data_IF_093665579602
#
_entry.id   IF_093665579602
#
_cell.length_a   1.000
_cell.length_b   1.000
_cell.length_c   1.000
_cell.angle_alpha   90.00
_cell.angle_beta   90.00
_cell.angle_gamma   90.00
#
_symmetry.space_group_name_H-M   'P 1'
#
loop_
_entity.id
_entity.type
_entity.pdbx_description
1 polymer ?
#
# COMPACT_ATOMS: atom_id res chain seq x y z
N UNK A 1 18.16 19.70 -40.06
CA UNK A 1 18.82 19.57 -38.41
C UNK A 1 17.60 18.86 -37.85
N UNK A 2 15.97 18.72 -38.51
CA UNK A 2 15.49 18.04 -37.51
C UNK A 2 14.98 16.46 -38.63
N UNK A 3 15.67 16.56 -39.66
CA UNK A 3 15.74 15.22 -40.01
C UNK A 3 16.76 13.97 -39.89
N UNK A 4 17.98 14.28 -39.62
CA UNK A 4 18.88 14.05 -38.98
C UNK A 4 18.82 13.22 -37.35
N UNK A 5 18.20 14.52 -36.72
CA UNK A 5 17.79 13.68 -35.09
C UNK A 5 17.18 12.64 -35.49
N UNK A 6 16.03 12.75 -36.25
CA UNK A 6 14.79 11.70 -36.44
C UNK A 6 15.80 10.26 -36.55
N UNK A 7 16.42 10.29 -37.66
CA UNK A 7 17.32 9.08 -37.78
C UNK A 7 18.62 8.57 -36.86
N UNK A 8 19.02 9.62 -36.11
CA UNK A 8 19.86 8.88 -35.15
C UNK A 8 18.84 8.25 -34.07
N UNK A 9 17.78 8.74 -33.58
CA UNK A 9 17.07 8.44 -32.57
C UNK A 9 16.20 7.19 -32.95
N UNK A 10 16.20 6.63 -34.14
CA UNK A 10 15.22 5.59 -34.61
C UNK A 10 16.50 4.49 -34.40
N UNK A 11 18.18 4.78 -34.82
CA UNK A 11 18.99 4.28 -34.34
C UNK A 11 19.29 3.65 -33.28
N UNK A 12 19.21 4.94 -32.10
CA UNK A 12 19.09 4.90 -30.42
C UNK A 12 18.22 3.67 -30.18
N UNK A 13 17.20 4.28 -30.88
CA UNK A 13 15.96 2.70 -29.93
C UNK A 13 16.15 1.62 -30.64
N UNK A 14 16.53 1.15 -31.67
CA UNK A 14 17.05 -0.17 -32.40
C UNK A 14 17.95 -0.76 -31.15
N UNK A 15 18.96 0.23 -31.03
CA UNK A 15 20.41 -0.32 -29.89
C UNK A 15 19.85 -0.36 -28.58
N UNK A 16 18.40 0.46 -27.99
CA UNK A 16 18.00 0.15 -26.33
C UNK A 16 16.36 -0.64 -26.38
N UNK A 17 16.37 -1.84 -26.44
CA UNK A 17 15.25 -2.43 -26.14
C UNK A 17 14.75 -2.41 -25.28
N UNK A 18 14.26 -1.51 -24.41
CA UNK A 18 13.93 -1.36 -22.98
C UNK A 18 12.19 -1.91 -23.13
N UNK A 19 11.43 -1.98 -24.10
CA UNK A 19 10.16 -2.38 -24.22
C UNK A 19 9.94 -3.64 -24.46
N UNK A 20 10.86 -4.48 -25.24
CA UNK A 20 11.00 -6.09 -25.19
C UNK A 20 11.77 -6.44 -23.50
N UNK A 21 12.60 -5.62 -23.25
CA UNK A 21 13.60 -5.82 -21.64
C UNK A 21 12.33 -6.04 -21.10
N UNK A 22 10.86 -5.28 -20.56
CA UNK A 22 10.26 -4.71 -19.84
C UNK A 22 9.47 -5.87 -20.33
N UNK A 23 8.81 -6.25 -21.10
CA UNK A 23 8.29 -7.17 -21.42
C UNK A 23 8.54 -8.59 -20.51
N UNK A 24 9.77 -8.90 -21.30
CA UNK A 24 10.65 -10.15 -20.87
C UNK A 24 10.56 -10.55 -19.33
N UNK A 25 10.87 -9.33 -18.23
CA UNK A 25 11.04 -9.03 -16.91
C UNK A 25 9.63 -9.19 -16.31
N UNK A 26 8.61 -9.24 -17.25
CA UNK A 26 7.36 -9.19 -16.51
C UNK A 26 6.67 -10.05 -16.48
N UNK A 27 7.04 -11.09 -17.72
CA UNK A 27 6.66 -12.47 -17.87
C UNK A 27 7.57 -13.43 -16.88
N UNK A 28 8.91 -12.76 -16.50
CA UNK A 28 9.32 -13.48 -15.55
C UNK A 28 9.14 -13.46 -14.16
N UNK A 29 8.80 -11.89 -14.04
CA UNK A 29 8.32 -11.21 -12.56
C UNK A 29 6.71 -12.00 -12.15
N UNK A 30 5.75 -12.61 -13.24
CA UNK A 30 4.58 -13.02 -12.87
C UNK A 30 4.73 -14.74 -12.81
N UNK A 31 5.74 -15.24 -13.34
CA UNK A 31 6.07 -16.68 -13.21
C UNK A 31 6.40 -16.68 -12.03
N UNK A 32 7.55 -16.13 -11.48
CA UNK A 32 8.20 -16.10 -10.16
C UNK A 32 6.89 -15.96 -9.34
N UNK A 33 5.95 -14.69 -9.51
CA UNK A 33 4.45 -14.55 -8.77
C UNK A 33 3.66 -16.18 -8.37
N UNK A 34 3.66 -16.95 -9.61
CA UNK A 34 2.77 -18.23 -9.25
C UNK A 34 3.58 -19.13 -8.86
N UNK A 35 5.16 -18.85 -8.32
CA UNK A 35 6.02 -20.22 -7.71
C UNK A 35 5.68 -19.74 -6.73
N UNK A 36 5.68 -18.73 -6.22
CA UNK A 36 5.09 -17.98 -4.71
C UNK A 36 3.92 -18.29 -4.49
N UNK A 37 2.84 -18.57 -5.22
CA UNK A 37 1.61 -18.77 -4.62
C UNK A 37 0.76 -19.74 -5.41
N UNK A 38 1.62 -20.76 -4.96
CA UNK A 38 0.79 -22.43 -5.80
C UNK A 38 -0.63 -22.39 -5.70
N UNK A 39 -1.19 -21.91 -4.60
CA UNK A 39 -2.47 -22.33 -4.46
C UNK A 39 -3.50 -21.45 -4.75
N UNK A 40 -2.98 -20.28 -5.25
CA UNK A 40 -3.89 -19.39 -6.63
C UNK A 40 -4.11 -19.90 -7.74
N UNK A 41 -5.15 -20.26 -8.99
CA UNK A 41 -6.04 -21.03 -9.59
C UNK A 41 -5.44 -19.96 -10.85
N UNK A 42 -4.94 -20.92 -11.74
CA UNK A 42 -4.67 -20.10 -13.45
C UNK A 42 -6.03 -19.78 -13.66
N UNK A 43 -6.70 -21.15 -13.76
CA UNK A 43 -8.16 -20.76 -14.33
C UNK A 43 -9.27 -20.75 -13.43
N UNK A 44 -10.52 -20.37 -13.97
CA UNK A 44 -11.55 -20.16 -13.05
C UNK A 44 -12.37 -21.61 -13.62
N UNK A 45 -13.09 -22.16 -12.44
CA UNK A 45 -14.02 -23.03 -12.76
C UNK A 45 -14.53 -23.77 -13.97
N UNK A 46 -14.99 -22.57 -14.74
CA UNK A 46 -15.10 -22.77 -16.43
C UNK A 46 -14.24 -22.63 -17.29
N UNK A 47 -12.69 -23.14 -16.71
CA UNK A 47 -11.37 -23.25 -17.60
C UNK A 47 -11.01 -21.97 -18.22
N UNK A 48 -11.48 -21.27 -18.00
CA UNK A 48 -11.32 -19.96 -18.76
C UNK A 48 -9.75 -19.01 -17.81
N UNK A 49 -8.79 -18.46 -18.31
CA UNK A 49 -7.71 -18.27 -17.61
C UNK A 49 -8.06 -17.04 -17.03
N UNK A 50 -7.79 -16.78 -15.70
CA UNK A 50 -7.88 -15.47 -14.69
C UNK A 50 -7.30 -14.07 -14.55
N UNK A 51 -6.25 -14.22 -15.78
CA UNK A 51 -5.46 -13.23 -15.92
C UNK A 51 -4.21 -13.33 -14.44
N UNK A 52 -3.73 -11.78 -15.44
CA UNK A 52 -2.51 -11.53 -14.11
C UNK A 52 -2.81 -11.40 -12.83
N UNK A 53 -4.38 -10.61 -12.52
CA UNK A 53 -4.84 -9.59 -11.21
C UNK A 53 -4.53 -10.84 -10.05
N UNK A 54 -5.16 -12.06 -10.24
CA UNK A 54 -4.98 -12.67 -8.68
C UNK A 54 -3.62 -12.77 -8.27
N UNK A 55 -2.50 -13.06 -8.79
CA UNK A 55 -0.97 -13.26 -8.39
C UNK A 55 -0.62 -11.73 -8.10
N UNK A 56 -0.79 -10.88 -8.62
CA UNK A 56 -0.80 -9.23 -8.00
C UNK A 56 -0.92 -9.14 -6.66
N UNK A 57 -2.55 -9.21 -6.38
CA UNK A 57 -3.46 -9.36 -5.34
C UNK A 57 -2.72 -10.45 -4.23
N UNK A 58 -1.91 -11.61 -4.42
CA UNK A 58 -1.12 -12.68 -3.40
C UNK A 58 0.11 -11.84 -3.24
N UNK A 59 1.08 -11.31 -4.30
CA UNK A 59 1.70 -10.75 -4.34
C UNK A 59 1.77 -9.54 -3.12
N UNK A 60 1.18 -8.79 -3.06
CA UNK A 60 0.65 -7.93 -2.24
C UNK A 60 0.31 -8.33 -0.99
N UNK A 61 -0.56 -9.11 -0.45
CA UNK A 61 -1.23 -9.59 0.32
C UNK A 61 0.27 -10.68 1.03
N UNK A 62 1.10 -11.33 0.35
CA UNK A 62 2.01 -12.32 0.67
C UNK A 62 3.66 -11.71 0.65
N UNK A 63 4.53 -11.67 -0.50
CA UNK A 63 5.93 -11.10 -0.05
C UNK A 63 6.33 -9.90 -0.21
N UNK A 64 5.15 -8.78 -0.87
CA UNK A 64 5.39 -7.39 -0.96
C UNK A 64 6.25 -6.65 0.50
N UNK A 65 5.78 -7.00 1.38
CA UNK A 65 6.08 -6.75 2.82
C UNK A 65 7.93 -6.75 2.74
N UNK A 66 7.84 -8.51 2.19
CA UNK A 66 9.46 -8.65 2.44
C UNK A 66 10.25 -8.01 1.35
N UNK A 67 9.74 -7.80 0.13
CA UNK A 67 10.57 -6.56 -0.75
C UNK A 67 10.16 -5.24 -0.15
N UNK A 68 9.81 -4.74 0.35
CA UNK A 68 9.69 -3.62 0.71
C UNK A 68 10.70 -3.39 1.98
N UNK A 69 11.04 -4.59 2.66
CA UNK A 69 12.23 -4.47 3.17
C UNK A 69 13.54 -4.33 2.65
N UNK A 70 13.62 -5.18 1.62
CA UNK A 70 14.77 -5.43 0.99
C UNK A 70 15.06 -4.58 -0.02
N UNK A 71 14.55 -4.10 -0.50
CA UNK A 71 14.79 -2.69 -1.62
C UNK A 71 15.83 -1.52 -1.73
N UNK A 72 16.47 -1.44 -2.36
CA UNK A 72 17.61 -0.12 -2.11
C UNK A 72 16.38 1.22 -2.55
N UNK A 73 16.21 1.45 -1.67
CA UNK A 73 15.48 2.41 -1.98
C UNK A 73 15.70 3.73 -2.37
N UNK A 74 16.91 3.98 -2.39
CA UNK A 74 17.81 5.35 -2.89
C UNK A 74 17.41 5.19 -4.70
N UNK A 75 18.08 3.99 -4.92
CA UNK A 75 18.15 3.37 -6.54
C UNK A 75 16.38 3.52 -6.97
N UNK A 76 15.57 2.80 -6.07
CA UNK A 76 13.94 2.78 -6.46
C UNK A 76 13.30 4.47 -6.40
N UNK A 77 13.65 5.30 -5.59
CA UNK A 77 13.12 6.47 -5.60
C UNK A 77 13.94 7.09 -6.75
N UNK A 78 15.10 7.12 -7.11
CA UNK A 78 15.26 8.02 -8.42
C UNK A 78 14.86 7.17 -9.84
N UNK A 79 14.68 5.85 -9.53
CA UNK A 79 13.96 5.38 -11.23
C UNK A 79 12.24 5.93 -10.89
N UNK A 80 11.55 5.84 -9.97
CA UNK A 80 10.27 6.35 -9.63
C UNK A 80 10.06 7.85 -9.90
N UNK A 81 10.96 8.63 -9.47
CA UNK A 81 11.04 10.27 -9.55
C UNK A 81 11.36 10.21 -11.30
N UNK A 82 12.57 9.33 -11.59
CA UNK A 82 12.33 9.72 -12.99
C UNK A 82 11.26 9.77 -14.34
N UNK A 83 10.58 8.31 -13.59
CA UNK A 83 9.37 7.97 -14.71
C UNK A 83 8.19 9.09 -14.37
N UNK A 84 7.70 9.28 -12.84
CA UNK A 84 6.37 9.05 -12.81
C UNK A 84 6.12 10.68 -13.50
N UNK A 85 6.75 11.39 -13.55
CA UNK A 85 6.17 13.00 -14.03
C UNK A 85 5.81 12.79 -15.43
N UNK A 86 7.02 12.25 -16.01
CA UNK A 86 6.46 11.83 -17.62
C UNK A 86 5.31 11.09 -17.87
N UNK A 87 4.82 9.79 -17.28
CA UNK A 87 4.26 8.68 -16.78
C UNK A 87 2.70 9.62 -16.31
N UNK A 88 2.88 10.49 -15.47
CA UNK A 88 1.66 11.31 -15.27
C UNK A 88 0.87 12.10 -16.52
N UNK A 89 2.12 12.78 -17.39
CA UNK A 89 1.36 13.38 -19.31
C UNK A 89 0.61 12.59 -20.18
N UNK A 90 1.82 11.09 -20.09
CA UNK A 90 1.65 10.09 -21.03
C UNK A 90 0.15 9.73 -20.79
N UNK A 91 0.08 9.06 -19.40
CA UNK A 91 -1.07 8.54 -19.09
C UNK A 91 -2.82 9.40 -19.70
N UNK A 92 -2.57 10.79 -19.23
CA UNK A 92 -3.20 11.76 -19.46
C UNK A 92 -3.51 11.60 -20.86
N UNK A 93 -2.76 11.64 -21.89
CA UNK A 93 -2.78 11.55 -23.35
C UNK A 93 -3.71 10.52 -23.68
N UNK A 94 -2.76 9.73 -23.36
CA UNK A 94 -3.02 8.44 -24.35
C UNK A 94 -4.00 7.55 -23.66
N UNK A 95 -4.40 7.61 -22.08
CA UNK A 95 -5.10 6.88 -21.48
C UNK A 95 -5.72 7.33 -20.06
N UNK A 96 -6.43 8.59 -20.31
CA UNK A 96 -7.03 9.40 -19.89
C UNK A 96 -8.31 9.08 -18.27
N UNK A 97 -8.76 8.02 -19.03
CA UNK A 97 -10.15 7.27 -18.21
C UNK A 97 -9.39 6.51 -16.72
N UNK A 98 -7.35 6.33 -16.93
CA UNK A 98 -6.80 5.51 -16.17
C UNK A 98 -6.21 6.37 -14.94
N UNK A 99 -6.33 7.83 -15.39
CA UNK A 99 -5.41 8.99 -15.18
C UNK A 99 -5.52 9.11 -13.75
N UNK A 100 -6.71 9.08 -13.06
CA UNK A 100 -6.92 9.35 -11.56
C UNK A 100 -6.46 8.36 -10.96
N UNK A 101 -7.01 7.21 -11.10
CA UNK A 101 -6.59 5.41 -10.41
C UNK A 101 -5.50 5.43 -10.74
N UNK A 102 -4.39 5.76 -11.42
CA UNK A 102 -3.16 6.01 -11.23
C UNK A 102 -2.35 6.86 -10.56
N UNK A 103 -2.33 7.80 -10.18
CA UNK A 103 -1.85 8.87 -9.51
C UNK A 103 -2.50 9.39 -8.28
N UNK A 104 -4.25 9.40 -8.46
CA UNK A 104 -4.60 9.63 -7.08
C UNK A 104 -5.69 9.02 -6.58
N UNK A 105 -6.14 9.18 -5.43
CA UNK A 105 -7.27 8.19 -4.67
C UNK A 105 -8.15 8.46 -3.82
N UNK A 106 -9.52 8.44 -4.05
CA UNK A 106 -10.09 9.18 -2.85
C UNK A 106 -10.34 8.29 -1.60
N UNK A 107 -10.03 9.36 -0.26
CA UNK A 107 -9.97 9.27 0.90
C UNK A 107 -11.74 8.76 0.93
N UNK A 108 -11.33 7.14 1.61
CA UNK A 108 -12.71 7.26 2.10
C UNK A 108 -13.28 7.01 3.18
N UNK A 109 -12.03 7.31 4.04
CA UNK A 109 -12.54 7.96 5.39
C UNK A 109 -12.57 9.30 6.15
N UNK A 110 -12.32 10.10 4.80
CA UNK A 110 -12.68 11.65 4.99
C UNK A 110 -13.66 11.81 5.72
N UNK A 111 -13.60 12.25 6.66
CA UNK A 111 -14.33 13.01 7.43
C UNK A 111 -13.94 14.59 8.39
N UNK A 112 -14.76 15.39 7.85
CA UNK A 112 -14.61 16.83 8.32
C UNK A 112 -16.10 17.16 9.49
N UNK A 113 -15.98 17.35 10.88
CA UNK A 113 -16.78 18.01 11.68
C UNK A 113 -16.58 19.01 12.39
N UNK A 114 -17.24 20.27 12.48
CA UNK A 114 -17.16 21.25 13.41
C UNK A 114 -18.73 21.35 14.12
N UNK A 115 -18.31 21.20 15.45
CA UNK A 115 -19.84 21.57 16.35
C UNK A 115 -19.77 22.17 16.80
N UNK A 116 -20.45 23.43 17.24
CA UNK A 116 -20.48 24.08 18.72
C UNK A 116 -21.84 24.53 19.04
N UNK A 117 -22.01 24.12 20.31
CA UNK A 117 -23.37 24.04 21.23
C UNK A 117 -23.10 24.78 22.31
N UNK A 118 -23.92 26.71 22.13
CA UNK A 118 -24.26 26.88 23.21
C UNK A 118 -25.37 26.72 24.14
N UNK A 119 -25.24 26.59 25.23
CA UNK A 119 -26.28 26.47 26.58
C UNK A 119 -26.78 27.90 27.11
N UNK A 120 -28.02 28.20 27.43
CA UNK A 120 -27.88 28.85 28.24
C UNK A 120 -27.97 28.27 30.11
N UNK A 121 -27.86 29.70 30.81
CA UNK A 121 -27.58 28.82 32.30
C UNK A 121 -28.64 27.85 32.82
N UNK A 122 -29.80 27.38 32.54
CA UNK A 122 -30.25 26.74 32.92
C UNK A 122 -30.31 25.46 31.67
N UNK A 123 -29.19 25.29 31.20
CA UNK A 123 -29.21 23.88 30.60
C UNK A 123 -29.78 23.90 28.70
N UNK A 124 -30.54 24.74 28.36
CA UNK A 124 -31.35 24.78 27.02
C UNK A 124 -30.61 25.40 26.48
N UNK A 125 -31.01 24.73 24.99
CA UNK A 125 -30.38 25.37 24.06
C UNK A 125 -30.36 26.98 23.42
N UNK A 126 -29.21 27.58 23.42
CA UNK A 126 -29.42 28.57 22.62
C UNK A 126 -29.02 28.69 21.37
N UNK A 127 -27.65 28.20 20.99
CA UNK A 127 -27.04 28.43 19.68
C UNK A 127 -26.92 26.65 19.32
N UNK A 128 -26.59 26.28 18.69
CA UNK A 128 -26.13 25.21 17.48
C UNK A 128 -25.46 25.28 16.10
N UNK A 129 -24.57 25.79 15.97
CA UNK A 129 -23.73 25.41 14.80
C UNK A 129 -23.10 23.57 14.47
N UNK A 130 -23.89 22.92 13.41
CA UNK A 130 -23.20 21.31 13.35
C UNK A 130 -23.09 21.48 11.73
N UNK A 131 -21.71 21.50 11.59
CA UNK A 131 -21.24 21.31 9.73
C UNK A 131 -20.44 19.95 9.93
N UNK A 132 -21.07 18.94 8.63
CA UNK A 132 -20.07 17.86 8.80
C UNK A 132 -19.96 17.56 7.08
N UNK A 133 -18.92 17.06 6.71
CA UNK A 133 -18.56 16.43 5.25
C UNK A 133 -17.67 15.31 5.59
N UNK A 134 -18.78 14.14 4.96
CA UNK A 134 -18.23 12.97 5.15
C UNK A 134 -18.06 12.26 3.70
N UNK A 135 -17.35 11.50 3.47
CA UNK A 135 -17.30 9.97 2.78
C UNK A 135 -18.50 8.87 2.85
N UNK A 136 -19.12 8.82 2.20
CA UNK A 136 -20.32 7.59 2.64
C UNK A 136 -20.01 6.24 1.55
N UNK A 137 -19.89 6.31 0.24
CA UNK A 137 -19.83 5.82 -0.61
C UNK A 137 -19.03 6.01 -1.66
N UNK A 138 -17.82 5.16 -2.14
CA UNK A 138 -16.53 5.22 -2.53
C UNK A 138 -16.52 6.42 -3.14
N UNK A 139 -17.42 7.10 -3.90
CA UNK A 139 -17.54 8.44 -4.68
C UNK A 139 -18.38 9.36 -4.30
N UNK A 140 -19.28 9.56 -2.82
CA UNK A 140 -20.26 10.15 -2.67
C UNK A 140 -19.92 10.84 -1.22
N UNK A 141 -19.75 12.05 -1.97
CA UNK A 141 -19.62 13.17 -0.12
C UNK A 141 -20.69 13.95 -0.15
N UNK A 142 -21.29 13.35 1.47
CA UNK A 142 -22.03 13.85 2.10
C UNK A 142 -21.79 14.75 2.95
N UNK A 143 -22.83 16.45 2.33
CA UNK A 143 -22.68 17.86 3.19
C UNK A 143 -23.81 17.77 4.05
N UNK A 144 -23.41 18.08 4.65
CA UNK A 144 -24.83 18.69 5.87
C UNK A 144 -24.11 20.03 6.98
N UNK A 145 -25.00 21.03 6.84
CA UNK A 145 -25.39 21.89 8.35
C UNK A 145 -26.17 22.18 8.70
N UNK A 146 -26.13 21.83 10.22
CA UNK A 146 -27.24 21.73 10.73
C UNK A 146 -27.12 23.72 11.44
N UNK A 147 -28.00 24.30 11.72
CA UNK A 147 -27.68 25.65 12.20
C UNK A 147 -29.42 25.74 13.02
N UNK A 148 -29.15 26.11 14.57
CA UNK A 148 -30.59 26.36 15.29
C UNK A 148 -30.37 27.21 16.50
N UNK A 149 -31.41 27.72 17.00
CA UNK A 149 -31.40 28.31 18.52
C UNK A 149 -32.15 29.32 18.54
N UNK A 150 -32.28 30.42 19.24
CA UNK A 150 -33.44 31.25 19.74
C UNK A 150 -32.41 32.60 20.06
N UNK A 151 -33.61 33.60 19.33
CA UNK A 151 -33.59 35.31 19.38
C UNK A 151 -34.73 35.65 19.55
N UNK A 152 -34.70 36.21 21.20
CA UNK A 152 -36.08 36.79 21.39
C UNK A 152 -36.70 36.01 21.69
N UNK A 153 -38.45 35.85 20.95
CA UNK A 153 -39.31 34.88 20.65
C UNK A 153 -38.69 34.30 19.27
N UNK A 154 -38.00 34.55 18.65
CA UNK A 154 -37.97 33.75 17.02
C UNK A 154 -36.97 32.56 17.37
N UNK A 155 -37.71 31.47 17.59
CA UNK A 155 -36.54 29.92 17.46
C UNK A 155 -36.36 29.77 15.98
N UNK A 156 -35.39 29.37 15.48
CA UNK A 156 -34.95 28.45 14.59
C UNK A 156 -34.54 27.50 14.31
N UNK A 157 -34.42 26.55 13.39
CA UNK A 157 -33.71 25.03 13.05
C UNK A 157 -33.28 24.90 11.76
N UNK A 158 -32.88 25.46 11.24
CA UNK A 158 -32.49 25.06 9.58
C UNK A 158 -30.95 24.06 9.57
N UNK A 159 -31.61 23.28 8.22
CA UNK A 159 -30.70 22.23 7.58
C UNK A 159 -30.20 22.41 6.60
N UNK A 160 -29.15 22.28 5.76
CA UNK A 160 -28.56 22.47 4.26
C UNK A 160 -28.48 20.83 4.29
N UNK A 161 -28.62 20.36 3.43
CA UNK A 161 -27.60 19.23 3.09
C UNK A 161 -27.65 18.62 1.50
N UNK A 162 -26.89 18.30 1.00
CA UNK A 162 -26.10 18.04 -0.25
C UNK A 162 -25.73 16.48 -0.37
N UNK A 163 -25.72 15.91 -1.29
CA UNK A 163 -25.25 15.10 -1.61
C UNK A 163 -24.36 14.74 -2.87
N UNK A 164 -23.10 14.55 -2.96
CA UNK A 164 -22.50 15.30 -4.06
C UNK A 164 -21.51 14.02 -5.19
N UNK A 165 -21.49 13.36 -6.19
CA UNK A 165 -21.50 12.37 -6.66
C UNK A 165 -19.54 13.09 -6.85
N UNK A 166 -18.92 12.54 -6.75
CA UNK A 166 -17.48 12.85 -6.81
C UNK A 166 -16.68 12.46 -8.28
N UNK A 167 -17.17 11.38 -9.56
CA UNK A 167 -17.22 10.96 -10.12
C UNK A 167 -16.91 12.05 -11.28
N UNK A 168 -18.26 13.02 -11.62
CA UNK A 168 -18.16 13.48 -13.19
C UNK A 168 -17.02 14.78 -12.61
N UNK A 169 -16.89 15.13 -11.44
CA UNK A 169 -15.97 16.19 -10.87
C UNK A 169 -14.56 15.71 -11.47
N UNK A 170 -13.84 14.41 -11.08
CA UNK A 170 -13.16 13.63 -11.53
C UNK A 170 -12.78 13.57 -12.93
N UNK A 171 -14.00 13.45 -13.81
CA UNK A 171 -13.69 13.43 -15.11
C UNK A 171 -13.39 14.97 -15.70
N UNK A 172 -14.24 15.98 -15.65
CA UNK A 172 -14.10 17.03 -15.79
C UNK A 172 -12.68 17.57 -15.37
N UNK A 173 -12.37 17.44 -14.12
CA UNK A 173 -11.03 18.09 -14.17
C UNK A 173 -9.70 17.12 -14.82
N UNK A 174 -9.67 16.23 -15.17
CA UNK A 174 -9.24 15.60 -16.03
C UNK A 174 -8.89 16.03 -17.72
N UNK A 175 -10.64 16.21 -18.21
CA UNK A 175 -10.53 16.47 -19.23
C UNK A 175 -10.12 18.10 -19.47
N UNK A 176 -9.88 18.80 -18.48
CA UNK A 176 -9.59 20.07 -18.12
C UNK A 176 -8.15 20.04 -18.51
N UNK A 177 -7.74 19.37 -17.27
CA UNK A 177 -5.82 18.82 -17.79
C UNK A 177 -5.20 18.39 -18.98
N UNK A 178 -6.20 17.90 -19.38
CA UNK A 178 -5.57 17.26 -21.04
C UNK A 178 -5.86 18.28 -21.86
N UNK A 179 -6.58 19.05 -22.45
CA UNK A 179 -6.63 20.35 -23.55
C UNK A 179 -6.15 21.44 -23.12
N UNK A 180 -4.75 21.50 -21.72
CA UNK A 180 -4.78 22.96 -21.53
C UNK A 180 -2.85 22.69 -21.87
N UNK A 181 -2.46 21.44 -22.71
CA UNK A 181 -0.98 21.29 -22.76
C UNK A 181 0.40 21.66 -21.61
N UNK A 182 -0.19 21.94 -20.85
CA UNK A 182 0.63 22.05 -19.95
C UNK A 182 1.09 21.04 -18.77
N UNK A 183 2.45 21.52 -18.68
CA UNK A 183 2.91 20.18 -17.95
C UNK A 183 2.19 20.06 -16.73
N UNK A 184 1.99 19.15 -16.72
CA UNK A 184 0.86 18.64 -15.21
C UNK A 184 1.52 18.80 -14.12
N UNK A 185 0.54 20.05 -13.48
CA UNK A 185 1.15 20.22 -11.81
C UNK A 185 0.24 19.65 -11.11
N UNK A 186 0.88 18.61 -10.23
CA UNK A 186 -0.22 18.13 -9.42
C UNK A 186 -0.99 18.67 -8.43
N UNK A 187 -0.13 19.70 -7.88
CA UNK A 187 -0.65 20.87 -6.96
C UNK A 187 -2.29 21.24 -7.65
N UNK A 188 -1.80 21.96 -8.93
CA UNK A 188 -2.82 22.26 -9.93
C UNK A 188 -4.29 21.35 -10.20
N UNK A 189 -3.69 20.29 -10.56
CA UNK A 189 -4.78 19.13 -10.47
C UNK A 189 -5.54 19.27 -9.27
N UNK A 190 -5.11 18.39 -7.95
CA UNK A 190 -5.51 19.07 -6.78
C UNK A 190 -6.56 19.81 -6.41
N UNK A 191 -6.09 21.63 -6.93
CA UNK A 191 -6.41 22.54 -6.46
C UNK A 191 -7.59 22.79 -8.05
N UNK A 192 -7.88 22.09 -8.44
CA UNK A 192 -9.11 22.33 -9.68
C UNK A 192 -9.81 21.01 -9.21
N UNK A 193 -9.45 20.26 -8.70
CA UNK A 193 -10.52 19.38 -8.20
C UNK A 193 -11.47 19.72 -7.01
N UNK A 194 -10.55 20.24 -6.09
CA UNK A 194 -11.18 20.82 -4.85
C UNK A 194 -12.27 22.12 -5.01
N UNK A 195 -11.45 22.69 -5.75
CA UNK A 195 -12.44 24.04 -6.41
C UNK A 195 -13.54 23.91 -7.17
N UNK A 196 -13.32 22.75 -7.82
CA UNK A 196 -14.87 21.84 -8.59
C UNK A 196 -15.49 21.83 -7.44
N UNK A 197 -15.16 20.71 -6.25
CA UNK A 197 -15.80 20.00 -5.03
C UNK A 197 -16.21 21.49 -4.28
N UNK A 198 -15.65 22.11 -4.22
CA UNK A 198 -16.22 23.62 -3.58
C UNK A 198 -17.28 24.71 -4.43
N UNK A 199 -17.14 24.10 -5.21
CA UNK A 199 -18.47 25.19 -6.60
C UNK A 199 -19.74 24.25 -6.05
N UNK A 200 -19.94 23.08 -5.87
CA UNK A 200 -21.02 22.68 -5.70
C UNK A 200 -21.60 22.81 -4.42
N UNK A 201 -20.74 22.92 -3.12
CA UNK A 201 -20.98 23.43 -1.93
C UNK A 201 -21.50 25.12 -1.57
N UNK A 202 -20.44 25.89 -2.33
CA UNK A 202 -21.13 27.28 -2.37
C UNK A 202 -21.70 27.26 -3.19
N UNK A 203 -22.44 26.89 -4.09
CA UNK A 203 -23.21 26.76 -4.79
C UNK A 203 -24.72 26.39 -4.15
N UNK A 204 -24.72 25.60 -3.43
CA UNK A 204 -25.80 24.97 -2.52
C UNK A 204 -25.95 26.01 -1.48
N UNK A 205 -24.98 26.17 -0.97
CA UNK A 205 -24.92 27.53 0.53
C UNK A 205 -25.46 28.87 -0.37
N UNK A 206 -25.24 29.58 -1.22
CA UNK A 206 -25.18 30.48 -1.89
C UNK A 206 -26.74 30.20 -2.38
N UNK A 207 -27.42 29.35 -3.08
CA UNK A 207 -28.65 28.94 -3.50
C UNK A 207 -29.88 28.70 -2.20
N UNK A 208 -29.27 28.30 -1.20
CA UNK A 208 -30.14 28.60 0.25
C UNK A 208 -29.67 29.86 0.52
N UNK A 209 -29.02 31.04 0.47
CA UNK A 209 -28.79 32.31 1.06
C UNK A 209 -29.65 33.08 0.35
N UNK A 210 -29.55 33.10 -0.66
CA UNK A 210 -30.62 34.27 -1.97
C UNK A 210 -31.80 33.38 -2.02
N UNK A 211 -32.21 32.27 -2.34
CA UNK A 211 -33.69 31.92 -2.41
C UNK A 211 -34.19 31.16 -1.18
N UNK A 212 -33.41 30.54 -0.45
CA UNK A 212 -33.91 29.67 -0.15
C UNK A 212 -34.81 30.07 2.09
N UNK A 213 -33.59 31.52 2.09
CA UNK A 213 -33.83 31.88 3.48
C UNK A 213 -35.00 33.43 3.49
N UNK A 214 -34.86 33.87 2.37
CA UNK A 214 -35.70 35.04 2.06
C UNK A 214 -37.20 34.63 3.04
N UNK A 215 -37.78 33.14 1.74
CA UNK A 215 -38.96 32.84 1.62
C UNK A 215 -39.43 32.29 3.48
N UNK A 216 -38.74 32.31 4.19
CA UNK A 216 -38.71 32.16 5.28
C UNK A 216 -39.18 32.74 6.46
N UNK A 217 -38.93 34.58 5.81
CA UNK A 217 -39.93 35.49 6.68
C UNK A 217 -38.96 35.33 7.92
N UNK A 218 -37.87 34.98 8.33
CA UNK A 218 -37.29 35.12 10.03
C UNK A 218 -36.98 36.93 9.90
N UNK A 219 -36.71 37.33 11.22
CA UNK A 219 -35.99 39.28 11.31
C UNK A 219 -34.36 38.57 10.70
N UNK A 220 -33.96 40.13 10.68
CA UNK A 220 -33.29 40.63 10.17
C UNK A 220 -32.12 39.73 11.29
N UNK A 221 -31.62 40.11 12.82
CA UNK A 221 -30.95 39.04 13.46
C UNK A 221 -30.50 37.87 12.96
N UNK A 222 -31.63 37.09 12.64
CA UNK A 222 -31.69 35.54 12.79
C UNK A 222 -31.57 35.36 11.37
N UNK A 223 -31.77 35.67 9.87
CA UNK A 223 -31.02 35.61 8.92
C UNK A 223 -30.01 35.99 8.61
N UNK A 224 -29.59 36.87 9.28
CA UNK A 224 -27.67 37.30 9.57
C UNK A 224 -26.85 36.14 10.00
N UNK A 225 -27.42 35.18 11.14
CA UNK A 225 -26.56 34.43 12.10
C UNK A 225 -26.65 32.84 11.02
N UNK A 226 -27.85 33.01 10.53
CA UNK A 226 -27.95 31.68 9.29
C UNK A 226 -27.28 31.76 8.43
N UNK A 227 -27.38 33.20 7.72
CA UNK A 227 -26.09 33.63 6.56
C UNK A 227 -24.59 33.43 7.25
N UNK A 228 -24.43 33.93 8.12
CA UNK A 228 -22.87 34.33 8.85
C UNK A 228 -22.91 32.48 8.88
N UNK A 229 -23.38 31.44 9.43
CA UNK A 229 -22.75 30.01 9.74
C UNK A 229 -22.61 29.50 8.03
N UNK A 230 -23.07 29.87 7.25
CA UNK A 230 -23.23 29.48 5.65
C UNK A 230 -21.77 29.81 5.45
N UNK A 231 -21.49 31.27 5.14
CA UNK A 231 -20.30 31.63 5.25
C UNK A 231 -19.01 31.56 6.18
N UNK A 232 -19.31 31.14 7.25
CA UNK A 232 -18.55 30.17 8.57
C UNK A 232 -17.87 29.00 7.55
N UNK A 233 -18.97 27.82 7.19
CA UNK A 233 -18.61 26.77 6.88
C UNK A 233 -17.58 27.02 5.80
N UNK A 234 -18.12 27.53 4.50
CA UNK A 234 -17.52 28.14 3.34
C UNK A 234 -15.72 28.10 3.65
N UNK A 235 -15.73 29.40 4.33
CA UNK A 235 -14.59 29.53 4.58
C UNK A 235 -13.76 28.31 5.35
N UNK A 236 -14.46 28.01 6.15
CA UNK A 236 -13.76 27.04 6.82
C UNK A 236 -13.12 25.84 6.20
N UNK A 237 -13.84 25.06 5.00
CA UNK A 237 -13.17 24.28 4.49
C UNK A 237 -12.21 24.56 3.38
N UNK A 238 -12.50 25.85 2.50
CA UNK A 238 -11.31 26.63 1.83
C UNK A 238 -10.28 26.13 2.98
N UNK A 239 -10.18 26.43 3.96
CA UNK A 239 -8.98 26.84 4.48
C UNK A 239 -8.46 25.51 4.95
N UNK A 240 -9.27 24.42 5.47
CA UNK A 240 -9.09 23.34 5.80
C UNK A 240 -8.36 22.43 4.33
N UNK A 241 -9.10 22.67 3.38
CA UNK A 241 -8.58 22.05 1.81
C UNK A 241 -7.03 22.56 1.63
N UNK A 242 -6.77 23.92 1.91
CA UNK A 242 -5.57 24.03 1.65
C UNK A 242 -4.41 23.60 2.32
N UNK A 243 -4.74 23.13 3.38
CA UNK A 243 -3.30 21.72 3.47
C UNK A 243 -3.21 20.56 2.33
N UNK A 244 -4.01 20.18 1.82
CA UNK A 244 -3.76 19.31 0.80
C UNK A 244 -2.43 19.59 -0.02
N UNK A 245 -1.77 21.41 -0.05
CA UNK A 245 -1.04 21.29 -1.18
C UNK A 245 0.67 21.47 -0.29
N UNK A 246 -0.06 21.21 1.42
CA UNK A 246 1.48 21.18 2.27
C UNK A 246 1.99 20.34 2.22
N UNK A 247 3.29 19.57 2.62
CA UNK A 247 4.13 18.62 2.72
C UNK A 247 3.68 17.94 4.22
N UNK A 248 3.40 16.55 4.48
CA UNK A 248 3.28 15.78 5.58
C UNK A 248 3.88 16.09 6.64
N UNK A 249 5.11 16.66 7.16
CA UNK A 249 5.69 17.74 7.83
C UNK A 249 5.11 19.17 8.05
N UNK A 250 4.57 19.94 7.35
CA UNK A 250 4.11 21.34 6.66
C UNK A 250 2.65 21.30 7.82
N UNK A 251 1.97 20.39 7.75
CA UNK A 251 0.90 20.01 8.72
C UNK A 251 1.00 19.36 9.98
N UNK A 252 0.08 20.09 10.75
CA UNK A 252 0.64 19.97 12.46
C UNK A 252 0.07 18.19 12.74
N UNK A 253 0.93 17.88 13.31
CA UNK A 253 0.80 16.37 13.57
C UNK A 253 -0.59 15.73 14.12
N UNK A 254 -1.15 16.76 14.82
CA UNK A 254 -2.26 16.26 15.22
C UNK A 254 -3.54 16.51 14.53
N UNK A 255 -3.18 17.26 13.31
CA UNK A 255 -4.40 17.38 12.09
C UNK A 255 -4.60 16.29 11.60
N UNK A 256 -5.01 15.09 11.62
CA UNK A 256 -5.52 14.01 11.17
C UNK A 256 -5.92 14.75 9.86
N UNK A 257 -4.58 13.59 8.45
CA UNK A 257 -5.24 13.79 7.16
C UNK A 257 -6.67 13.17 6.15
N UNK A 258 -7.61 12.77 6.86
CA UNK A 258 -8.73 12.57 7.22
C UNK A 258 -10.06 13.41 7.36
N UNK A 259 -9.11 14.53 8.36
CA UNK A 259 -9.70 15.76 8.05
C UNK A 259 -9.93 16.95 7.24
N UNK A 260 -9.00 16.78 5.99
CA UNK A 260 -8.94 17.71 5.17
C UNK A 260 -8.60 17.16 3.60
N UNK A 261 -8.24 16.05 3.81
CA UNK A 261 -7.98 15.56 2.18
C UNK A 261 -8.91 14.66 1.78
N UNK A 262 -10.10 14.63 0.65
CA UNK A 262 -10.99 14.12 0.19
C UNK A 262 -10.29 13.52 -0.74
N UNK A 263 -9.05 13.61 -1.49
CA UNK A 263 -8.37 13.22 -2.71
C UNK A 263 -6.67 12.72 -1.72
N UNK A 264 -6.64 11.97 -1.70
CA UNK A 264 -4.75 11.99 -1.90
C UNK A 264 -3.83 11.53 -3.14
N UNK A 265 -2.92 12.34 -3.24
CA UNK A 265 -2.12 11.62 -4.68
C UNK A 265 -1.29 10.21 -4.12
N UNK A 266 -0.94 9.53 -4.92
CA UNK A 266 -0.05 8.44 -4.69
C UNK A 266 0.96 8.40 -5.69
N UNK A 267 2.15 7.87 -5.04
CA UNK A 267 2.56 7.69 -3.77
C UNK A 267 2.04 7.55 -2.59
N UNK A 268 2.34 9.24 -2.25
CA UNK A 268 1.51 9.97 -1.62
C UNK A 268 1.96 11.87 -1.90
N UNK A 269 1.55 12.73 -1.13
CA UNK A 269 0.87 14.11 -0.81
C UNK A 269 2.65 14.99 -1.22
N UNK A 270 2.51 15.42 -2.57
CA UNK A 270 3.95 16.31 -3.37
C UNK A 270 4.77 15.27 -3.93
N UNK A 271 4.33 14.05 -4.50
CA UNK A 271 5.31 13.40 -4.42
C UNK A 271 6.27 13.99 -5.73
N UNK A 272 5.98 14.53 -7.02
CA UNK A 272 6.71 15.20 -7.75
C UNK A 272 7.76 16.07 -7.09
N UNK A 273 7.25 16.98 -6.55
CA UNK A 273 7.38 18.64 -5.82
C UNK A 273 8.67 17.73 -4.80
N UNK A 274 8.67 16.82 -3.96
CA UNK A 274 9.72 16.51 -3.42
C UNK A 274 11.06 16.44 -3.78
N UNK A 275 11.35 16.11 -5.43
CA UNK A 275 12.83 15.40 -5.90
C UNK A 275 12.76 16.95 -6.36
N UNK A 276 11.97 18.01 -6.86
CA UNK A 276 12.10 19.31 -7.43
C UNK A 276 13.02 20.16 -6.46
N UNK A 277 12.29 20.10 -5.42
CA UNK A 277 12.57 21.16 -4.85
C UNK A 277 13.91 20.65 -3.61
N UNK A 278 13.91 19.52 -3.49
CA UNK A 278 15.41 18.90 -3.21
C UNK A 278 14.90 18.61 -2.04
N UNK A 279 13.86 18.09 -1.40
CA UNK A 279 13.23 17.99 0.07
C UNK A 279 13.47 16.60 0.21
N UNK A 280 13.12 15.28 -0.71
CA UNK A 280 13.68 14.22 -0.88
C UNK A 280 14.89 14.14 0.17
N UNK A 281 15.95 14.71 -0.38
CA UNK A 281 17.45 14.61 -0.29
C UNK A 281 17.49 14.96 1.34
N UNK A 282 16.89 16.19 1.49
CA UNK A 282 17.15 16.97 2.83
C UNK A 282 16.23 16.30 3.91
N UNK A 283 15.59 15.49 3.81
CA UNK A 283 14.78 14.38 4.53
C UNK A 283 14.68 12.69 4.37
N UNK A 284 15.47 12.08 3.89
CA UNK A 284 15.86 10.91 3.15
C UNK A 284 15.20 9.94 4.31
N UNK A 285 15.47 9.97 5.61
CA UNK A 285 15.17 8.72 6.36
C UNK A 285 13.48 8.70 6.53
N UNK A 286 13.21 10.02 6.57
CA UNK A 286 11.43 10.19 6.46
C UNK A 286 10.55 9.30 5.27
N UNK A 287 11.52 9.68 4.10
CA UNK A 287 10.93 9.50 3.13
C UNK A 287 11.40 7.97 2.45
N UNK A 288 12.45 7.88 2.96
CA UNK A 288 12.81 6.41 2.71
C UNK A 288 12.16 5.58 3.22
N UNK A 289 11.20 5.23 4.13
CA UNK A 289 10.09 4.39 4.39
C UNK A 289 9.11 5.03 3.57
N UNK A 290 8.53 5.84 3.37
CA UNK A 290 7.42 6.30 2.56
C UNK A 290 7.65 5.25 0.79
N UNK A 291 9.20 5.61 0.70
CA UNK A 291 9.42 5.17 -0.71
C UNK A 291 9.29 3.59 -0.64
N UNK A 292 9.97 2.65 0.41
CA UNK A 292 9.71 1.33 0.38
C UNK A 292 8.48 0.97 0.86
N UNK A 293 7.50 1.54 1.28
CA UNK A 293 6.23 1.04 1.11
C UNK A 293 5.12 1.35 0.31
N UNK A 294 5.08 2.94 0.61
CA UNK A 294 4.00 3.35 -0.50
C UNK A 294 4.29 3.92 -1.94
N UNK A 295 5.37 3.33 -2.48
CA UNK A 295 6.07 3.76 -4.18
C UNK A 295 5.92 2.31 -4.56
N UNK A 296 6.75 1.25 -3.38
CA UNK A 296 6.70 0.01 -4.11
C UNK A 296 4.90 -0.37 -4.16
N UNK A 297 4.13 -0.01 -3.48
CA UNK A 297 2.54 -0.56 -3.69
C UNK A 297 2.03 0.37 -4.96
N UNK A 298 2.00 1.81 -4.93
CA UNK A 298 1.93 2.10 -6.13
C UNK A 298 2.65 1.76 -7.54
N UNK A 299 3.79 1.41 -7.21
CA UNK A 299 4.51 0.93 -8.96
C UNK A 299 3.79 -0.49 -8.94
N UNK A 300 3.35 -1.56 -8.03
CA UNK A 300 3.19 -2.70 -8.51
C UNK A 300 1.31 -2.33 -9.32
N UNK A 301 0.62 -1.43 -9.35
CA UNK A 301 -0.51 -1.60 -9.62
C UNK A 301 -0.30 -0.40 -10.57
N UNK A 302 0.52 0.79 -10.69
CA UNK A 302 1.28 1.03 -12.14
C UNK A 302 1.95 0.65 -13.32
N UNK A 303 2.63 -0.77 -12.92
CA UNK A 303 3.37 -1.56 -13.88
C UNK A 303 2.20 -2.82 -14.51
N UNK A 304 1.03 -2.85 -13.63
CA UNK A 304 0.02 -3.84 -14.48
C UNK A 304 -0.66 -3.00 -15.77
N UNK A 305 -0.74 -1.34 -14.87
CA UNK A 305 -1.68 -0.67 -15.78
C UNK A 305 -1.03 0.18 -17.07
N UNK A 306 0.46 -0.02 -17.31
CA UNK A 306 1.19 0.46 -18.03
C UNK A 306 1.40 -0.92 -19.16
N UNK A 307 1.77 -2.02 -18.25
CA UNK A 307 1.33 -3.71 -19.48
C UNK A 307 0.04 -3.85 -20.02
N UNK A 308 -0.99 -3.16 -19.05
CA UNK A 308 -2.22 -3.40 -20.20
C UNK A 308 -2.46 -2.21 -21.52
N UNK A 309 -1.57 -1.12 -20.94
CA UNK A 309 -1.75 -0.28 -22.23
C UNK A 309 -0.92 -0.27 -23.11
N UNK A 310 0.18 -1.33 -22.74
CA UNK A 310 1.10 -1.86 -23.79
C UNK A 310 0.70 -2.68 -24.99
N UNK A 311 -0.54 -3.26 -24.24
CA UNK A 311 -1.22 -4.31 -25.09
C UNK A 311 -1.99 -3.77 -25.80
N UNK A 312 -3.16 -3.02 -24.81
CA UNK A 312 -4.33 -2.95 -25.81
C UNK A 312 -4.41 -1.62 -26.31
N UNK A 313 -3.26 -0.28 -25.73
CA UNK A 313 -3.28 0.95 -26.59
C UNK A 313 -1.70 0.53 -27.61
N UNK A 314 -2.14 1.84 -28.83
CA UNK A 314 -0.61 2.24 -29.78
C UNK A 314 0.21 2.76 -28.46
N UNK A 315 0.80 2.29 -28.26
CA UNK A 315 2.13 3.00 -27.81
C UNK A 315 3.07 2.73 -29.03
N UNK A 316 3.50 4.23 -29.19
CA UNK A 316 4.95 4.00 -30.09
C UNK A 316 6.03 3.58 -29.16
N UNK A 317 7.02 2.54 -29.74
CA UNK A 317 8.18 2.11 -29.13
C UNK A 317 9.18 3.19 -29.76
N UNK A 318 8.89 4.22 -30.17
CA UNK A 318 10.23 5.25 -30.77
C UNK A 318 9.76 6.54 -30.19
N UNK A 319 8.93 6.42 -29.40
CA UNK A 319 8.57 7.53 -28.92
C UNK A 319 9.85 7.34 -27.10
N UNK A 320 10.39 8.83 -27.18
CA UNK A 320 11.63 9.15 -26.48
C UNK A 320 11.12 8.81 -25.09
N UNK A 321 10.29 9.68 -24.68
CA UNK A 321 9.62 9.81 -23.29
C UNK A 321 8.58 8.28 -22.91
N UNK A 322 7.89 7.52 -23.74
CA UNK A 322 7.77 6.43 -23.78
C UNK A 322 8.97 5.38 -23.12
N UNK A 323 10.44 5.48 -23.86
CA UNK A 323 11.58 4.69 -23.84
C UNK A 323 11.96 4.81 -22.11
N UNK A 324 11.77 6.37 -21.84
CA UNK A 324 12.67 6.29 -20.54
C UNK A 324 11.24 5.94 -19.50
N UNK A 325 10.27 6.04 -19.56
CA UNK A 325 9.35 5.14 -18.58
C UNK A 325 9.41 3.31 -18.97
N UNK A 326 9.55 2.88 -20.11
CA UNK A 326 9.85 1.51 -20.25
C UNK A 326 11.46 1.14 -19.51
N UNK A 327 12.35 1.59 -19.49
CA UNK A 327 13.75 1.96 -19.12
C UNK A 327 13.28 2.21 -17.35
N UNK A 328 12.83 2.41 -16.65
CA UNK A 328 12.91 2.80 -15.25
C UNK A 328 12.41 1.80 -14.53
N UNK A 329 10.67 2.02 -15.66
CA UNK A 329 9.80 0.07 -15.29
C UNK A 329 10.56 -0.74 -15.51
N UNK A 330 11.27 -1.46 -16.10
CA UNK A 330 11.81 -2.45 -16.52
C UNK A 330 13.09 -2.55 -15.08
N UNK A 331 13.72 -1.42 -14.72
CA UNK A 331 14.58 -1.39 -13.70
C UNK A 331 14.36 -1.58 -12.42
N UNK A 332 13.05 -1.47 -12.00
CA UNK A 332 12.15 -0.85 -11.21
C UNK A 332 11.69 -2.91 -10.63
N UNK A 333 10.86 -3.03 -11.55
CA UNK A 333 10.68 -4.54 -11.86
C UNK A 333 11.36 -5.40 -11.66
N UNK A 334 12.97 -5.29 -12.44
CA UNK A 334 14.07 -6.36 -12.35
C UNK A 334 14.46 -6.26 -10.67
N UNK A 335 14.24 -5.15 -10.09
CA UNK A 335 14.84 -5.12 -8.88
C UNK A 335 14.27 -6.04 -7.76
N UNK A 336 12.57 -5.84 -8.01
CA UNK A 336 10.95 -6.51 -7.39
C UNK A 336 11.41 -8.04 -8.02
N UNK A 337 11.36 -8.24 -8.52
CA UNK A 337 11.83 -10.03 -9.11
C UNK A 337 13.07 -10.41 -8.64
N UNK A 338 14.16 -9.63 -8.95
CA UNK A 338 15.41 -10.47 -8.12
C UNK A 338 15.21 -10.35 -6.69
N UNK A 339 14.71 -9.42 -5.52
CA UNK A 339 14.33 -10.26 -4.30
C UNK A 339 13.41 -10.95 -4.12
N UNK A 340 12.32 -11.52 -5.02
CA UNK A 340 11.27 -12.26 -4.90
C UNK A 340 12.10 -13.99 -5.54
N UNK A 341 12.88 -13.86 -6.45
CA UNK A 341 13.85 -14.74 -6.92
C UNK A 341 14.66 -15.53 -5.74
N UNK A 342 15.37 -14.06 -4.97
CA UNK A 342 16.02 -14.70 -3.28
C UNK A 342 15.19 -15.04 -2.68
N UNK A 343 14.52 -14.87 -2.79
CA UNK A 343 13.71 -15.28 -1.61
C UNK A 343 13.21 -16.65 -1.97
N UNK A 344 12.69 -16.88 -2.87
CA UNK A 344 12.61 -18.21 -3.29
C UNK A 344 13.55 -19.30 -3.49
N UNK A 345 15.04 -18.61 -3.92
CA UNK A 345 15.99 -19.32 -3.62
C UNK A 345 16.47 -19.84 -2.57
N UNK A 346 16.46 -19.07 -1.54
CA UNK A 346 17.00 -19.49 0.05
C UNK A 346 15.69 -20.23 0.61
N UNK A 347 14.24 -20.66 0.15
CA UNK A 347 13.29 -21.74 0.58
C UNK A 347 13.75 -22.88 0.37
N UNK A 348 14.30 -22.79 -0.65
CA UNK A 348 14.47 -23.87 -1.83
C UNK A 348 16.23 -24.55 -1.14
N UNK A 349 16.88 -23.84 -0.77
CA UNK A 349 18.33 -23.98 -0.56
C UNK A 349 17.99 -24.46 1.42
N UNK A 350 17.45 -24.05 1.74
CA UNK A 350 16.76 -23.90 3.51
C UNK A 350 17.02 -24.92 3.90
N UNK A 351 16.65 -26.32 3.37
CA UNK A 351 16.75 -27.62 3.23
C UNK A 351 17.76 -28.01 3.19
N UNK A 352 18.95 -27.52 2.29
CA UNK A 352 20.46 -28.38 1.85
C UNK A 352 20.96 -27.75 2.67
N UNK A 353 21.12 -26.84 3.96
CA UNK A 353 22.33 -26.05 4.40
C UNK A 353 21.78 -26.67 6.20
N UNK A 354 23.11 -27.29 6.37
CA UNK A 354 23.40 -27.23 8.46
C UNK A 354 22.94 -26.33 8.88
N UNK A 355 23.77 -25.26 8.29
CA UNK A 355 23.22 -23.97 9.39
C UNK A 355 21.97 -23.50 8.81
N UNK A 356 20.69 -23.46 9.51
CA UNK A 356 19.70 -23.41 9.42
C UNK A 356 18.71 -23.14 11.11
N UNK A 357 17.74 -22.29 10.79
CA UNK A 357 16.70 -22.06 12.36
C UNK A 357 16.28 -23.17 12.81
N UNK A 358 16.35 -24.06 12.28
CA UNK A 358 15.27 -25.30 12.54
C UNK A 358 16.38 -26.05 13.45
N UNK A 359 17.51 -26.40 13.14
CA UNK A 359 18.54 -26.92 13.63
C UNK A 359 19.08 -26.39 14.88
N UNK A 360 19.62 -25.05 14.55
CA UNK A 360 19.54 -24.42 15.69
C UNK A 360 18.91 -24.25 16.58
N UNK A 361 17.77 -24.61 16.87
CA UNK A 361 16.32 -24.45 17.75
C UNK A 361 16.49 -25.48 18.27
N UNK A 362 17.01 -26.91 17.77
CA UNK A 362 16.66 -28.19 17.86
C UNK A 362 18.36 -28.57 19.32
N UNK A 363 19.00 -27.82 18.62
CA UNK A 363 20.02 -27.81 19.45
C UNK A 363 20.31 -27.01 20.81
N UNK A 364 19.43 -26.27 20.78
CA UNK A 364 19.52 -24.95 21.86
C UNK A 364 18.13 -25.44 22.78
N UNK A 365 17.15 -25.80 22.31
CA UNK A 365 15.97 -26.96 23.35
C UNK A 365 15.70 -28.14 23.15
N UNK A 366 17.54 -28.39 23.35
CA UNK A 366 16.98 -30.59 23.41
C UNK A 366 16.46 -31.11 24.80
N UNK A 367 15.97 -30.27 25.41
CA UNK A 367 15.29 -30.79 26.81
C UNK A 367 13.48 -30.36 25.89
N UNK A 368 12.90 -29.83 24.86
CA UNK A 368 11.76 -29.82 24.66
C UNK A 368 11.49 -30.82 23.26
N UNK A 369 12.90 -30.98 22.39
CA UNK A 369 12.84 -31.66 21.52
C UNK A 369 12.96 -32.65 21.41
N UNK A 370 13.84 -33.45 22.10
CA UNK A 370 14.55 -34.78 22.06
C UNK A 370 14.68 -35.75 23.49
N UNK A 371 15.32 -34.94 24.64
CA UNK A 371 15.86 -35.23 25.63
C UNK A 371 14.92 -36.47 26.21
N UNK A 372 13.41 -36.07 25.76
CA UNK A 372 12.25 -37.39 26.64
C UNK A 372 12.71 -38.61 26.10
N UNK A 373 13.36 -39.01 25.43
CA UNK A 373 13.40 -40.07 24.04
C UNK A 373 14.23 -40.79 25.55
N UNK A 374 15.77 -41.10 26.23
CA UNK A 374 16.11 -41.31 27.61
C UNK A 374 16.67 -40.96 28.16
N UNK A 375 17.50 -41.77 29.29
CA UNK A 375 17.97 -40.42 30.86
C UNK A 375 19.21 -39.86 29.91
N UNK A 376 19.58 -39.96 28.79
CA UNK A 376 20.78 -39.53 28.35
C UNK A 376 20.59 -39.42 26.81
N UNK A 377 20.66 -38.26 26.37
CA UNK A 377 20.55 -37.96 24.74
C UNK A 377 21.20 -36.53 24.31
N UNK A 378 22.25 -37.72 23.03
CA UNK A 378 23.58 -36.58 22.05
C UNK A 378 22.98 -36.81 21.38
N UNK A 379 22.77 -35.31 20.32
CA UNK A 379 22.71 -34.96 19.28
C UNK A 379 23.91 -35.01 18.63
N UNK A 380 24.38 -36.18 17.50
CA UNK A 380 25.43 -36.38 16.58
C UNK A 380 25.36 -35.29 15.50
N UNK A 381 24.30 -35.35 14.71
CA UNK A 381 24.18 -34.81 13.71
C UNK A 381 22.53 -34.67 12.95
N UNK A 382 22.42 -33.78 11.89
CA UNK A 382 21.01 -33.73 10.96
C UNK A 382 21.39 -34.64 9.99
N UNK A 383 21.53 -35.12 9.57
CA UNK A 383 21.62 -35.95 8.23
C UNK A 383 21.18 -35.67 7.21
N UNK A 384 19.59 -35.41 7.71
CA UNK A 384 18.74 -35.07 6.12
C UNK A 384 17.61 -34.36 6.51
N UNK A 385 16.94 -33.52 5.65
CA UNK A 385 15.91 -32.18 5.81
C UNK A 385 14.98 -32.57 4.80
N UNK A 386 13.80 -32.61 4.57
CA UNK A 386 12.58 -32.33 3.42
C UNK A 386 11.93 -31.43 3.99
N UNK A 387 11.64 -30.12 2.90
CA UNK A 387 10.53 -29.23 2.78
C UNK A 387 9.28 -30.07 2.07
N UNK A 388 7.95 -30.05 3.10
CA UNK A 388 6.81 -30.49 2.64
C UNK A 388 5.85 -29.31 1.97
N UNK A 389 5.75 -28.43 2.52
CA UNK A 389 5.00 -27.18 1.81
C UNK A 389 5.59 -25.34 2.29
N UNK A 390 5.67 -24.96 1.61
CA UNK A 390 5.67 -23.17 2.49
C UNK A 390 5.05 -22.19 2.23
N UNK A 391 4.59 -21.55 2.61
CA UNK A 391 3.67 -19.95 2.22
C UNK A 391 4.37 -18.92 2.77
N UNK A 392 3.54 -17.93 2.27
CA UNK A 392 4.82 -16.59 2.50
C UNK A 392 3.34 -15.37 2.66
N UNK A 393 2.73 -15.20 4.15
CA UNK A 393 1.83 -14.00 4.38
C UNK A 393 2.46 -12.91 5.43
N UNK A 394 1.86 -11.76 4.96
CA UNK A 394 2.18 -10.74 5.70
C UNK A 394 3.92 -10.46 5.36
N UNK A 395 4.72 -10.62 4.65
CA UNK A 395 5.78 -10.61 4.63
C UNK A 395 6.80 -12.19 5.60
N UNK A 396 6.05 -13.04 5.91
CA UNK A 396 6.47 -13.63 6.88
C UNK A 396 6.83 -15.16 6.19
N UNK A 397 7.40 -16.21 5.96
CA UNK A 397 7.73 -17.53 4.87
C UNK A 397 6.98 -18.35 6.47
N UNK A 398 6.45 -19.46 6.45
CA UNK A 398 6.06 -20.39 7.08
C UNK A 398 7.01 -21.40 6.36
N UNK A 399 7.53 -22.31 6.58
CA UNK A 399 7.76 -23.28 5.91
C UNK A 399 7.53 -24.88 7.01
N UNK A 400 7.56 -25.60 6.53
CA UNK A 400 6.85 -26.75 7.12
C UNK A 400 7.53 -28.29 6.50
N UNK A 401 7.45 -29.61 7.11
CA UNK A 401 8.48 -30.21 6.70
C UNK A 401 8.86 -31.45 7.68
N UNK A 402 9.73 -32.33 7.49
CA UNK A 402 10.28 -33.09 8.53
C UNK A 402 12.22 -33.21 8.25
N UNK A 403 12.67 -33.28 9.41
CA UNK A 403 13.99 -33.30 9.60
C UNK A 403 14.35 -34.83 9.79
N UNK A 404 16.05 -35.54 9.68
CA UNK A 404 16.26 -36.55 10.78
C UNK A 404 17.35 -36.33 11.15
N UNK A 405 17.10 -36.60 12.77
CA UNK A 405 18.78 -36.37 13.88
C UNK A 405 19.29 -37.44 13.78
N UNK A 406 20.41 -37.72 14.17
CA UNK A 406 21.40 -38.66 14.40
C UNK A 406 21.05 -38.81 16.02
N UNK A 407 21.13 -39.55 16.81
CA UNK A 407 21.24 -39.35 18.36
C UNK A 407 22.06 -40.43 18.50
N UNK A 408 22.79 -40.26 19.95
CA UNK A 408 23.32 -41.12 20.91
C UNK A 408 22.40 -41.12 22.18
N UNK A 409 21.74 -42.56 22.37
CA UNK A 409 20.58 -42.65 23.14
C UNK A 409 21.09 -43.67 24.62
N UNK A 410 21.15 -43.02 25.60
CA UNK A 410 21.68 -43.64 26.81
C UNK A 410 20.19 -44.04 27.23
N UNK A 411 20.23 -45.28 28.25
CA UNK A 411 19.34 -46.17 29.00
C UNK A 411 20.01 -46.45 30.10
N UNK A 412 19.85 -45.71 31.53
CA UNK A 412 20.36 -46.02 32.41
C UNK A 412 21.69 -45.03 33.03
N UNK A 413 22.12 -45.03 33.87
CA UNK A 413 23.59 -44.69 34.66
C UNK A 413 25.06 -45.36 34.06
N UNK A 414 25.99 -45.40 34.21
CA UNK A 414 27.18 -46.05 34.10
C UNK A 414 27.14 -47.29 34.91
N UNK A 415 26.61 -47.50 36.04
CA UNK A 415 26.38 -48.39 36.67
C UNK A 415 25.51 -49.87 36.19
N UNK A 416 24.49 -48.83 35.70
CA UNK A 416 23.57 -49.78 34.99
C UNK A 416 23.74 -50.10 33.51
N UNK A 417 24.39 -50.10 33.04
CA UNK A 417 25.14 -50.39 31.81
C UNK A 417 26.23 -51.58 32.05
N UNK A 418 27.14 -51.19 33.08
CA UNK A 418 28.07 -52.19 33.52
C UNK A 418 27.44 -53.27 33.77
N UNK A 419 26.24 -53.35 34.85
CA UNK A 419 25.78 -54.51 34.96
C UNK A 419 24.33 -55.00 33.85
N UNK A 420 24.42 -54.93 32.58
CA UNK A 420 23.63 -55.46 31.24
C UNK A 420 22.55 -54.68 31.34
N UNK A 421 21.56 -53.63 32.57
CA UNK A 421 20.17 -53.43 32.34
C UNK A 421 20.02 -52.06 32.19
N UNK A 422 21.01 -51.34 31.22
CA UNK A 422 21.32 -50.43 30.31
C UNK A 422 21.97 -50.78 29.28
N UNK A 423 21.33 -49.42 28.30
CA UNK A 423 21.89 -49.50 26.94
C UNK A 423 22.18 -48.39 25.98
N UNK A 424 23.19 -48.46 25.63
CA UNK A 424 23.94 -46.98 24.77
C UNK A 424 23.35 -48.03 22.63
N UNK A 425 22.43 -47.11 22.32
CA UNK A 425 22.32 -47.28 20.91
C UNK A 425 22.60 -45.74 20.27
N UNK A 426 23.05 -45.83 18.91
CA UNK A 426 22.55 -44.61 18.17
C UNK A 426 21.75 -45.03 17.22
N UNK A 427 20.46 -43.99 17.17
CA UNK A 427 19.32 -44.19 16.35
C UNK A 427 19.23 -42.96 15.49
N UNK A 428 18.94 -43.11 14.13
CA UNK A 428 18.30 -42.02 13.30
C UNK A 428 16.88 -41.83 13.70
N UNK A 429 16.28 -40.76 14.28
CA UNK A 429 14.80 -40.30 14.21
C UNK A 429 14.45 -39.28 13.49
N UNK A 430 13.13 -39.39 13.18
CA UNK A 430 12.18 -38.18 12.61
C UNK A 430 11.65 -37.48 13.11
N UNK A 431 11.93 -36.12 13.08
CA UNK A 431 10.78 -34.45 13.54
C UNK A 431 10.47 -34.54 12.03
N UNK A 432 8.99 -34.19 12.27
CA UNK A 432 8.38 -33.18 11.89
C UNK A 432 8.46 -31.53 12.12
N UNK A 433 8.60 -30.46 11.75
CA UNK A 433 8.33 -29.76 11.82
C UNK A 433 7.82 -28.28 11.40
N UNK A 434 7.41 -27.55 11.97
CA UNK A 434 6.51 -26.16 11.34
C UNK A 434 7.26 -24.88 12.00
N UNK A 435 7.71 -23.97 10.69
CA UNK A 435 8.24 -22.70 11.73
C UNK A 435 8.13 -21.55 10.92
N UNK A 436 8.21 -20.33 12.07
CA UNK A 436 7.33 -19.19 11.04
C UNK A 436 8.98 -18.14 11.21
N UNK A 437 9.04 -17.86 9.83
CA UNK A 437 10.87 -16.86 9.69
C UNK A 437 10.66 -15.14 9.42
N UNK A 438 11.22 -14.47 9.79
CA UNK A 438 11.45 -13.17 9.59
C UNK A 438 11.86 -13.13 8.40
N UNK A 439 12.61 -11.69 7.60
CA UNK A 439 12.81 -11.51 6.41
C UNK A 439 14.60 -12.01 6.30
N UNK A 440 14.95 -11.92 7.49
CA UNK A 440 16.40 -12.95 7.51
C UNK A 440 16.63 -14.09 7.52
N UNK A 441 15.64 -14.71 7.65
CA UNK A 441 15.27 -16.41 7.74
C UNK A 441 15.99 -16.50 8.95
N UNK A 442 15.50 -16.21 9.95
CA UNK A 442 15.56 -15.99 11.57
C UNK A 442 14.20 -16.86 11.91
N UNK A 443 14.03 -17.28 13.03
CA UNK A 443 12.50 -17.90 13.47
C UNK A 443 12.14 -16.54 14.51
N UNK A 444 10.57 -16.37 13.64
CA UNK A 444 10.04 -14.96 13.97
C UNK A 444 9.68 -15.38 15.61
N UNK A 445 9.72 -13.64 16.06
CA UNK A 445 9.21 -13.99 17.55
C UNK A 445 7.15 -13.89 17.59
N UNK A 446 6.36 -14.48 18.44
CA UNK A 446 5.44 -13.84 18.30
C UNK A 446 5.30 -12.79 19.33
N UNK A 447 4.75 -11.59 19.12
CA UNK A 447 4.43 -10.54 19.41
C UNK A 447 3.78 -10.29 21.05
N UNK A 448 2.92 -11.10 21.38
CA UNK A 448 2.33 -11.02 22.20
C UNK A 448 2.88 -12.10 23.74
N UNK A 449 3.35 -13.15 23.10
CA UNK A 449 3.35 -14.42 24.11
C UNK A 449 5.50 -14.01 24.12
N UNK A 450 6.04 -13.07 23.36
CA UNK A 450 7.61 -13.34 22.92
C UNK A 450 8.08 -14.44 22.94
N UNK A 451 7.82 -15.23 22.56
CA UNK A 451 7.92 -16.92 21.97
C UNK A 451 8.54 -17.13 20.52
N UNK A 452 9.64 -17.82 20.35
CA UNK A 452 9.54 -18.34 18.72
C UNK A 452 8.79 -18.94 18.43
N UNK A 453 8.48 -18.92 16.94
CA UNK A 453 7.29 -19.30 16.22
C UNK A 453 7.69 -20.92 15.30
N UNK A 454 7.98 -21.85 16.51
CA UNK A 454 8.26 -23.16 15.98
C UNK A 454 7.75 -24.19 16.45
N UNK A 455 7.65 -25.05 15.86
CA UNK A 455 7.42 -26.26 16.58
C UNK A 455 7.64 -27.29 15.88
N UNK A 456 8.22 -28.52 16.80
CA UNK A 456 8.78 -29.33 16.28
C UNK A 456 8.41 -31.06 16.71
N UNK A 457 7.97 -31.93 16.63
CA UNK A 457 7.05 -33.01 17.01
C UNK A 457 8.04 -34.61 16.18
N UNK A 458 8.15 -35.38 17.48
CA UNK A 458 8.70 -36.90 16.61
C UNK A 458 7.62 -37.57 15.84
N UNK A 459 7.74 -37.87 14.28
CA UNK A 459 7.12 -38.68 13.54
C UNK A 459 6.77 -40.18 14.49
N UNK A 460 5.40 -40.24 14.04
CA UNK A 460 4.55 -41.20 14.85
C UNK A 460 3.76 -41.27 16.43
N UNK A 461 4.40 -39.85 16.74
CA UNK A 461 3.47 -40.11 17.81
C UNK A 461 2.37 -38.79 17.63
#
# INVERSE_FOLDING_TARGET
MQVERKYEQWKAITESDFVTLFIKTWFTFIAVLRELNPDVDVFTEDGMPRGDKPFLNAYKDGIMPFVQKNIDTDNFAQEVFAMYPISMRKVMDVFPQYFFQTFFQINRDFSYEEKTIDLDKDGSLKERYQANLHIVDKHILKFYLGVSGQFRTTKYNESIKKEIDLRPIVCSTVEKHKHQDLIINETQFMRDFYDAVMSEITGTLRHYIDITLPKKGFNQTVTRKIKDACLRLDTALRLRFEYNYKYPHEVDPLIASNSYAIIYQIPFNGFSRSERENIYKSHQGKYAQLIATKAVDWFANYVYALRNALFHEIISPLDEEWQIIFKSAYLLLKQVSDICISCISQIEGFAQTQENAVFEYAEKHKAECVDYLADYVEILDFPKMVLSKWKIENGKITLSGWFSAKLKLQQGDAEAIENGTGSIATEDKGFDFSITLGDDFKIAIDKDTQKEIIEIKLQGT
#
